data_IF_664816446314
#
_entry.id   IF_664816446314
#
_cell.length_a   1.000
_cell.length_b   1.000
_cell.length_c   1.000
_cell.angle_alpha   90.00
_cell.angle_beta   90.00
_cell.angle_gamma   90.00
#
_symmetry.space_group_name_H-M   'P 1'
#
loop_
_entity.id
_entity.type
_entity.pdbx_description
1 polymer ?
#
# COMPACT_ATOMS: atom_id res chain seq x y z
N UNK A 1 18.45 -5.59 13.83
CA UNK A 1 18.17 -4.80 12.91
C UNK A 1 17.11 -4.55 12.28
N UNK A 2 16.68 -2.80 11.95
CA UNK A 2 15.31 -2.48 11.88
C UNK A 2 14.84 -1.67 12.59
N UNK A 3 15.42 -1.02 13.58
CA UNK A 3 14.51 0.13 14.63
C UNK A 3 14.04 1.09 13.74
N UNK A 4 13.03 1.80 13.92
CA UNK A 4 12.61 3.15 13.65
C UNK A 4 12.92 4.26 13.96
N UNK A 5 14.09 4.13 14.83
CA UNK A 5 15.12 5.44 15.25
C UNK A 5 15.87 5.50 13.93
N UNK A 6 16.33 4.65 13.16
CA UNK A 6 17.24 4.47 12.05
C UNK A 6 16.67 5.33 11.31
N UNK A 7 15.27 6.02 10.65
CA UNK A 7 14.70 6.62 9.48
C UNK A 7 14.27 8.33 10.65
N UNK A 8 14.73 8.59 11.70
CA UNK A 8 14.64 9.47 12.25
C UNK A 8 16.00 10.23 12.45
N UNK A 9 15.65 11.94 12.19
CA UNK A 9 16.84 12.59 12.66
C UNK A 9 16.37 13.77 13.43
N UNK A 10 16.97 14.41 14.66
CA UNK A 10 16.82 15.16 15.73
C UNK A 10 17.25 16.34 15.34
N UNK A 11 16.93 17.22 15.06
CA UNK A 11 17.19 18.35 15.15
C UNK A 11 18.05 19.31 16.20
N UNK A 12 18.79 20.10 16.29
CA UNK A 12 19.41 20.99 17.23
C UNK A 12 18.03 21.45 18.36
N UNK A 13 17.12 22.20 18.08
CA UNK A 13 16.35 22.19 18.36
C UNK A 13 15.13 21.05 19.29
N UNK A 14 15.79 19.84 19.31
CA UNK A 14 14.67 18.48 19.81
C UNK A 14 13.57 18.03 18.80
N UNK A 15 13.25 18.94 18.06
CA UNK A 15 12.64 18.42 16.88
C UNK A 15 12.57 17.12 15.57
N UNK A 16 12.33 16.20 16.33
CA UNK A 16 11.94 15.36 15.46
C UNK A 16 11.76 15.08 14.16
N UNK A 17 12.17 14.63 13.28
CA UNK A 17 11.72 15.04 11.73
C UNK A 17 12.05 13.42 10.74
N UNK A 18 11.41 13.10 10.09
CA UNK A 18 11.45 11.68 9.02
C UNK A 18 12.97 11.63 8.44
N UNK A 19 14.00 10.71 8.12
CA UNK A 19 14.87 10.40 7.66
C UNK A 19 15.06 9.26 6.59
N UNK A 20 13.84 9.34 5.75
CA UNK A 20 13.92 8.02 4.87
C UNK A 20 14.74 8.03 3.34
N UNK A 21 15.82 7.56 3.49
CA UNK A 21 16.62 7.52 2.44
C UNK A 21 16.57 6.40 1.22
N UNK A 22 16.55 6.65 0.47
CA UNK A 22 15.89 5.92 -0.74
C UNK A 22 17.98 5.42 -1.06
N UNK A 23 17.71 3.97 -1.97
CA UNK A 23 19.22 3.77 -2.59
C UNK A 23 19.02 4.34 -4.40
N UNK A 24 18.15 4.92 -4.25
CA UNK A 24 18.21 5.67 -5.84
C UNK A 24 17.84 6.73 -5.64
N UNK A 25 17.67 7.46 -6.66
CA UNK A 25 16.70 8.71 -7.08
C UNK A 25 15.38 8.26 -7.22
N UNK A 26 14.35 9.56 -6.63
CA UNK A 26 12.98 9.25 -6.70
C UNK A 26 12.51 9.83 -8.42
N UNK A 27 12.16 9.26 -9.49
CA UNK A 27 11.36 9.61 -10.62
C UNK A 27 10.39 10.98 -10.26
N UNK A 28 9.95 12.26 -11.48
CA UNK A 28 9.05 12.73 -10.81
C UNK A 28 7.55 11.67 -10.81
N UNK A 29 7.74 10.85 -11.96
CA UNK A 29 6.48 9.73 -11.48
C UNK A 29 6.00 9.29 -10.34
N UNK A 30 6.79 8.72 -9.54
CA UNK A 30 6.94 8.27 -8.18
C UNK A 30 7.07 9.02 -6.85
N UNK A 31 6.85 10.56 -7.51
CA UNK A 31 6.56 11.39 -6.64
C UNK A 31 5.43 11.57 -6.03
N UNK A 32 3.74 10.87 -6.53
CA UNK A 32 2.77 10.75 -5.90
C UNK A 32 2.68 9.84 -4.47
N UNK A 33 3.44 8.55 -5.08
CA UNK A 33 3.17 7.52 -4.55
C UNK A 33 4.19 7.81 -3.15
N UNK A 34 5.15 8.35 -3.22
CA UNK A 34 5.84 9.09 -1.91
C UNK A 34 5.16 10.47 -1.02
N UNK A 35 4.57 11.09 -1.34
CA UNK A 35 3.92 12.14 -1.44
C UNK A 35 2.31 11.30 -0.55
N UNK A 36 1.60 10.22 -0.99
CA UNK A 36 0.64 9.55 -0.33
C UNK A 36 1.25 8.86 1.11
N UNK A 37 3.06 8.31 0.65
CA UNK A 37 3.40 7.86 1.88
C UNK A 37 3.69 8.69 3.29
N UNK A 38 4.34 9.81 2.95
CA UNK A 38 4.74 10.79 3.76
C UNK A 38 2.88 11.29 4.86
N UNK A 39 2.00 11.24 3.86
CA UNK A 39 0.91 11.37 4.33
C UNK A 39 0.32 10.44 5.28
N UNK A 40 0.55 9.26 5.02
CA UNK A 40 0.18 8.08 5.48
C UNK A 40 0.85 7.67 7.01
N UNK A 41 2.15 8.07 7.15
CA UNK A 41 3.32 7.99 7.94
C UNK A 41 2.95 8.98 9.06
N UNK A 42 2.36 10.93 8.54
CA UNK A 42 1.88 11.54 9.36
C UNK A 42 3.53 12.66 9.33
N UNK A 43 3.00 14.09 9.74
CA UNK A 43 4.12 14.82 9.63
C UNK A 43 5.56 14.99 10.30
N UNK A 44 5.60 14.33 11.40
CA UNK A 44 6.41 13.72 12.73
C UNK A 44 6.58 11.73 12.92
N UNK A 45 7.64 12.02 13.27
CA UNK A 45 8.05 10.64 13.68
C UNK A 45 7.73 9.85 15.26
N UNK A 46 6.69 9.02 15.63
CA UNK A 46 6.04 8.66 16.77
C UNK A 46 7.03 8.84 18.02
N UNK A 47 6.77 9.50 19.15
CA UNK A 47 7.39 9.61 20.21
C UNK A 47 8.12 7.86 20.48
N UNK A 48 9.38 8.20 20.87
CA UNK A 48 10.11 6.66 21.18
C UNK A 48 10.45 6.48 22.40
N UNK A 49 9.72 5.21 22.75
CA UNK A 49 10.03 4.60 23.77
C UNK A 49 11.01 3.63 23.90
N UNK A 50 11.38 3.20 25.35
CA UNK A 50 12.65 2.40 25.43
C UNK A 50 11.74 0.95 24.53
N UNK A 51 10.66 0.53 24.50
CA UNK A 51 9.87 -0.56 24.21
C UNK A 51 10.75 -1.21 22.85
N UNK A 52 10.81 -2.79 22.76
CA UNK A 52 11.05 -2.97 21.99
C UNK A 52 10.05 -2.73 20.72
N UNK A 53 10.99 -2.41 19.22
CA UNK A 53 9.74 -2.22 17.78
C UNK A 53 8.84 -3.52 17.71
N UNK A 54 8.16 -3.34 17.76
CA UNK A 54 7.01 -4.45 17.14
C UNK A 54 6.10 -4.20 16.06
N UNK A 55 6.55 -5.37 14.89
CA UNK A 55 5.38 -5.34 13.98
C UNK A 55 3.80 -5.85 14.37
N UNK A 56 2.97 -4.78 14.14
CA UNK A 56 1.72 -5.91 14.36
C UNK A 56 1.02 -5.91 13.24
N UNK A 57 0.96 -7.08 12.79
CA UNK A 57 0.47 -7.93 11.55
C UNK A 57 -1.02 -8.01 11.64
N UNK A 58 -2.32 -6.66 12.26
CA UNK A 58 -3.19 -7.71 11.90
C UNK A 58 -4.06 -8.02 11.07
N UNK A 59 -3.79 -8.41 10.06
CA UNK A 59 -4.53 -9.20 8.43
C UNK A 59 -4.42 -10.73 8.42
N UNK A 60 -3.70 -10.90 9.68
CA UNK A 60 -3.82 -12.97 10.37
C UNK A 60 -3.85 -12.66 11.61
N UNK A 61 -4.63 -13.56 12.01
CA UNK A 61 -5.28 -13.95 13.77
C UNK A 61 -3.98 -14.27 14.32
N UNK A 62 -2.85 -14.83 13.47
CA UNK A 62 -1.29 -14.99 14.22
C UNK A 62 -0.72 -13.89 14.23
N UNK A 63 -0.54 -12.71 13.97
CA UNK A 63 0.15 -11.72 13.66
C UNK A 63 1.09 -11.79 12.81
N UNK A 64 1.30 -12.97 11.86
CA UNK A 64 2.44 -13.24 11.16
C UNK A 64 2.31 -12.75 9.86
N UNK A 65 3.43 -11.54 9.18
CA UNK A 65 3.34 -11.01 7.70
C UNK A 65 3.85 -12.10 6.86
N UNK A 66 3.27 -12.17 6.26
CA UNK A 66 3.45 -13.32 5.24
C UNK A 66 3.17 -12.23 3.41
N UNK A 67 4.19 -12.52 2.63
CA UNK A 67 3.40 -12.44 1.18
C UNK A 67 2.70 -12.57 0.85
N UNK A 68 2.19 -13.77 0.80
CA UNK A 68 0.78 -14.54 0.32
C UNK A 68 -0.18 -13.58 0.80
N UNK A 69 -0.06 -13.77 2.74
CA UNK A 69 -1.52 -13.06 3.19
C UNK A 69 -1.66 -11.49 2.58
N UNK A 70 -0.76 -11.03 2.06
CA UNK A 70 -0.78 -9.66 1.69
C UNK A 70 -1.08 -9.26 0.31
N UNK A 71 -0.80 -10.54 -0.63
CA UNK A 71 -1.10 -10.67 -1.78
C UNK A 71 -2.90 -11.23 -2.03
N UNK A 72 -3.42 -11.65 -1.29
CA UNK A 72 -4.54 -12.15 -0.73
C UNK A 72 -5.58 -10.76 -0.98
N UNK A 73 -5.07 -9.96 0.30
CA UNK A 73 -5.55 -8.87 0.95
C UNK A 73 -6.38 -8.01 -0.35
N UNK A 74 -5.03 -7.66 -0.84
CA UNK A 74 -4.87 -6.82 -2.11
C UNK A 74 -5.37 -7.27 -3.11
N UNK A 75 -5.37 -8.43 -3.34
CA UNK A 75 -6.29 -9.12 -4.76
C UNK A 75 -7.49 -8.94 -4.77
N UNK A 76 -7.97 -9.64 -3.26
CA UNK A 76 -9.79 -9.60 -3.17
C UNK A 76 -10.13 -7.65 -3.44
N UNK A 77 -9.13 -6.81 -2.70
CA UNK A 77 -10.27 -5.15 -3.17
C UNK A 77 -10.10 -5.37 -4.30
N UNK A 78 -9.01 -5.42 -5.26
CA UNK A 78 -8.64 -4.76 -6.44
C UNK A 78 -9.67 -6.34 -7.52
N UNK A 79 -9.93 -7.28 -7.29
CA UNK A 79 -10.51 -8.17 -7.98
C UNK A 79 -12.50 -7.92 -8.12
N UNK A 80 -12.39 -7.43 -6.66
CA UNK A 80 -14.30 -7.30 -6.81
C UNK A 80 -14.02 -5.82 -7.48
N UNK A 81 -13.29 -4.71 -7.57
CA UNK A 81 -13.64 -3.73 -8.37
C UNK A 81 -14.15 -3.89 -9.84
N UNK A 82 -13.39 -4.93 -10.56
CA UNK A 82 -13.27 -5.48 -12.00
C UNK A 82 -14.38 -6.48 -12.07
N UNK A 83 -15.21 -6.91 -11.04
CA UNK A 83 -16.18 -7.91 -11.18
C UNK A 83 -17.44 -7.84 -12.12
N UNK A 84 -17.96 -6.33 -11.85
CA UNK A 84 -18.83 -5.39 -12.69
C UNK A 84 -18.61 -5.18 -14.07
N UNK A 85 -17.72 -5.06 -13.95
CA UNK A 85 -17.28 -4.52 -15.42
C UNK A 85 -17.46 -5.66 -16.69
N UNK A 86 -16.67 -6.74 -16.01
CA UNK A 86 -16.17 -8.42 -16.60
C UNK A 86 -18.35 -8.81 -16.57
N UNK A 87 -18.80 -8.77 -15.66
CA UNK A 87 -20.28 -8.88 -15.68
C UNK A 87 -21.02 -7.97 -16.91
N UNK A 88 -20.69 -6.96 -17.21
CA UNK A 88 -21.26 -5.86 -18.39
C UNK A 88 -20.63 -5.95 -19.49
N UNK A 89 -19.58 -6.51 -19.59
CA UNK A 89 -18.37 -7.12 -20.93
C UNK A 89 -19.25 -8.60 -21.33
N UNK A 90 -19.26 -9.10 -20.45
CA UNK A 90 -20.04 -10.84 -20.52
C UNK A 90 -21.55 -10.03 -21.21
N UNK A 91 -22.34 -9.92 -20.56
CA UNK A 91 -23.61 -9.49 -21.13
C UNK A 91 -23.60 -8.62 -22.95
N UNK A 92 -22.71 -7.74 -22.46
CA UNK A 92 -22.44 -7.22 -23.49
C UNK A 92 -22.29 -7.92 -25.29
N UNK A 93 -21.06 -8.39 -24.60
CA UNK A 93 -20.32 -9.92 -25.62
C UNK A 93 -21.56 -10.74 -26.30
N UNK A 94 -22.56 -11.23 -25.32
CA UNK A 94 -23.48 -12.51 -25.65
C UNK A 94 -24.50 -11.54 -26.37
N UNK A 95 -24.83 -10.87 -26.50
CA UNK A 95 -25.41 -9.83 -26.94
C UNK A 95 -25.81 -9.37 -28.32
N UNK A 96 -24.03 -9.36 -28.45
CA UNK A 96 -23.88 -8.65 -29.62
C UNK A 96 -23.47 -9.81 -30.39
N UNK A 97 -22.90 -11.79 -30.19
CA UNK A 97 -22.77 -12.76 -30.92
C UNK A 97 -24.13 -12.43 -30.64
N UNK A 98 -25.45 -13.10 -30.09
CA UNK A 98 -27.02 -12.98 -30.97
C UNK A 98 -26.85 -12.34 -32.37
N UNK A 99 -26.91 -11.26 -32.17
CA UNK A 99 -27.23 -10.37 -33.03
C UNK A 99 -26.01 -10.55 -34.51
N UNK A 100 -25.34 -10.55 -34.01
CA UNK A 100 -24.43 -11.33 -35.67
C UNK A 100 -24.98 -12.72 -35.85
N UNK A 101 -25.20 -13.29 -35.44
CA UNK A 101 -25.53 -15.04 -35.73
C UNK A 101 -26.73 -14.91 -36.36
N UNK A 102 -27.86 -13.88 -36.57
CA UNK A 102 -28.95 -13.84 -37.26
C UNK A 102 -29.07 -13.17 -38.58
N UNK A 103 -27.82 -12.77 -39.25
CA UNK A 103 -27.44 -12.62 -40.04
C UNK A 103 -26.70 -13.28 -41.47
#
# INVERSE_FOLDING_TARGET
MGSIQQFTTQSQSGQRDWNIRFSREIHNSEMPQFAELLQAIGPAPPLLNNAADTFSWSLTPKGNFTVQSLYEHLSGKLVWQFIPAAIFWTIWLERNRRYYRKK
#
